data_IF_447566987959
#
_entry.id   IF_447566987959
#
_cell.length_a   1.000
_cell.length_b   1.000
_cell.length_c   1.000
_cell.angle_alpha   90.00
_cell.angle_beta   90.00
_cell.angle_gamma   90.00
#
_symmetry.space_group_name_H-M   'P 1'
#
loop_
_entity.id
_entity.type
_entity.pdbx_description
1 polymer ?
#
# COMPACT_ATOMS: atom_id res chain seq x y z
N UNK A 1 -16.98 11.40 -9.09
CA UNK A 1 -16.83 10.26 -10.24
C UNK A 1 -15.68 9.77 -10.50
N UNK A 2 -14.81 8.51 -10.02
CA UNK A 2 -13.48 8.06 -10.14
C UNK A 2 -13.62 7.33 -11.11
N UNK A 3 -13.54 7.40 -12.31
CA UNK A 3 -13.41 6.28 -13.07
C UNK A 3 -11.74 5.48 -12.99
N UNK A 4 -12.32 4.02 -12.45
CA UNK A 4 -11.18 3.40 -12.20
C UNK A 4 -11.10 2.48 -13.55
N UNK A 5 -10.55 2.61 -13.95
CA UNK A 5 -9.78 2.34 -15.44
C UNK A 5 -9.98 0.85 -15.71
N UNK A 6 -10.81 -0.05 -15.71
CA UNK A 6 -11.28 -1.31 -16.22
C UNK A 6 -10.20 -2.42 -16.32
N UNK A 7 -9.20 -2.00 -17.02
CA UNK A 7 -8.55 -2.60 -17.50
C UNK A 7 -7.22 -2.60 -16.55
N UNK A 8 -6.38 -3.47 -16.03
CA UNK A 8 -5.79 -3.69 -15.18
C UNK A 8 -4.23 -2.77 -16.13
N UNK A 9 -3.26 -2.31 -15.30
CA UNK A 9 -1.96 -1.74 -15.68
C UNK A 9 -1.19 -3.01 -16.46
N UNK A 10 -0.01 -2.46 -17.13
CA UNK A 10 0.66 -3.84 -17.89
C UNK A 10 1.57 -4.06 -16.72
N UNK A 11 2.15 -3.24 -16.03
CA UNK A 11 2.54 -3.26 -14.50
C UNK A 11 2.20 -2.62 -13.59
N UNK A 12 1.13 -3.53 -12.94
CA UNK A 12 0.66 -3.19 -11.20
C UNK A 12 1.41 -3.14 -10.15
N UNK A 13 2.24 -3.48 -9.93
CA UNK A 13 3.77 -2.94 -8.97
C UNK A 13 3.77 -1.51 -9.65
N UNK A 14 4.23 -1.46 -9.97
CA UNK A 14 4.92 0.00 -10.62
C UNK A 14 3.50 0.86 -10.25
N UNK A 15 2.64 0.70 -11.33
CA UNK A 15 1.25 1.36 -11.13
C UNK A 15 0.94 1.51 -9.65
N UNK A 16 0.71 0.63 -8.40
CA UNK A 16 0.50 0.64 -7.34
C UNK A 16 1.19 1.90 -6.33
N UNK A 17 2.42 1.44 -6.68
CA UNK A 17 3.90 2.91 -6.13
C UNK A 17 3.20 3.97 -6.50
N UNK A 18 3.00 4.23 -7.69
CA UNK A 18 2.76 5.52 -7.82
C UNK A 18 1.31 5.90 -7.15
N UNK A 19 0.28 5.40 -7.15
CA UNK A 19 -1.03 5.52 -6.49
C UNK A 19 -0.60 5.50 -4.81
N UNK A 20 0.28 5.20 -4.47
CA UNK A 20 0.98 5.53 -3.24
C UNK A 20 0.47 6.97 -2.83
N UNK A 21 1.37 7.65 -3.80
CA UNK A 21 1.50 8.83 -3.10
C UNK A 21 0.34 9.99 -3.60
N UNK A 22 -0.25 9.60 -5.28
CA UNK A 22 -1.29 9.97 -5.22
C UNK A 22 -2.18 10.28 -4.17
N UNK A 23 -2.69 8.83 -3.46
CA UNK A 23 -3.98 8.94 -2.67
C UNK A 23 -3.68 9.51 -1.36
N UNK A 24 -2.41 9.84 -1.01
CA UNK A 24 -2.09 10.64 -0.02
C UNK A 24 -2.13 12.35 -0.06
N UNK A 25 -1.98 12.77 -1.26
CA UNK A 25 -2.18 14.15 -1.52
C UNK A 25 -4.09 13.92 -2.13
N UNK A 26 -4.91 13.27 -2.42
CA UNK A 26 -5.79 13.23 -1.95
C UNK A 26 -6.62 13.23 -0.78
N UNK A 27 -5.92 12.43 -0.27
CA UNK A 27 -6.96 12.46 1.54
C UNK A 27 -6.27 13.77 2.10
N UNK A 28 -5.09 14.49 2.13
CA UNK A 28 -4.66 14.90 2.96
C UNK A 28 -4.79 16.77 2.50
N UNK A 29 -4.84 16.61 1.36
CA UNK A 29 -4.99 18.09 0.48
C UNK A 29 -3.91 18.62 0.42
N UNK A 30 -2.48 18.06 0.09
CA UNK A 30 -1.20 18.73 0.77
C UNK A 30 -0.11 17.60 0.00
N UNK A 31 0.75 18.05 -0.72
CA UNK A 31 2.26 17.19 -1.30
C UNK A 31 3.18 17.31 -0.18
N UNK A 32 3.00 17.51 1.04
CA UNK A 32 4.33 18.06 2.14
C UNK A 32 4.58 15.97 2.77
N UNK A 33 3.84 15.28 2.28
CA UNK A 33 4.07 13.85 2.45
C UNK A 33 5.00 13.12 1.47
N UNK A 34 4.41 13.84 0.14
CA UNK A 34 5.02 13.52 -1.47
C UNK A 34 6.74 12.92 -1.16
N UNK A 35 7.79 13.32 -0.49
CA UNK A 35 9.32 13.22 -0.59
C UNK A 35 9.07 11.29 0.17
N UNK A 36 8.78 11.83 1.49
CA UNK A 36 8.80 10.50 2.18
C UNK A 36 8.02 9.33 1.54
N UNK A 37 7.34 9.50 0.92
CA UNK A 37 6.23 8.65 -0.15
C UNK A 37 7.08 8.10 -1.08
N UNK A 38 7.86 8.56 -1.75
CA UNK A 38 8.16 8.62 -2.91
C UNK A 38 10.06 7.71 -2.54
N UNK A 39 10.02 7.81 -1.19
CA UNK A 39 11.67 7.24 -0.82
C UNK A 39 10.92 5.75 -0.27
N UNK A 40 9.54 5.96 0.57
CA UNK A 40 9.18 4.63 0.64
C UNK A 40 8.68 4.00 -0.54
N UNK A 41 8.14 4.45 -1.74
CA UNK A 41 7.48 3.92 -2.63
C UNK A 41 8.91 2.68 -3.47
N UNK A 42 10.24 3.75 -3.36
CA UNK A 42 11.18 3.14 -3.77
C UNK A 42 12.32 1.77 -2.85
N UNK A 43 11.73 2.37 -1.93
CA UNK A 43 12.13 0.74 -1.06
C UNK A 43 11.14 -0.20 -0.89
N UNK A 44 10.00 0.28 -0.92
CA UNK A 44 8.92 -1.16 -1.46
C UNK A 44 9.36 -1.92 -2.59
N UNK A 45 9.32 -1.37 -3.99
CA UNK A 45 10.11 -1.40 -4.89
C UNK A 45 11.15 -2.26 -4.59
N UNK A 46 12.37 -1.72 -4.22
CA UNK A 46 13.28 -2.46 -4.33
C UNK A 46 13.13 -4.28 -2.95
N UNK A 47 12.15 -4.35 -2.25
CA UNK A 47 11.86 -5.05 -1.41
C UNK A 47 10.95 -6.24 -2.12
N UNK A 48 10.79 -6.00 -3.81
CA UNK A 48 9.72 -6.70 -4.43
C UNK A 48 8.16 -6.27 -3.51
N UNK A 49 7.98 -5.80 -2.89
CA UNK A 49 7.09 -6.00 -1.81
C UNK A 49 5.38 -6.77 -2.41
N UNK A 50 5.32 -5.88 -3.64
CA UNK A 50 4.27 -5.95 -4.34
C UNK A 50 3.82 -6.81 -5.42
N UNK A 51 4.77 -7.57 -6.06
CA UNK A 51 5.33 -8.10 -6.69
C UNK A 51 4.45 -9.01 -6.66
N UNK A 52 3.87 -9.81 -7.86
CA UNK A 52 2.82 -10.97 -8.23
C UNK A 52 1.67 -10.56 -7.45
N UNK A 53 1.53 -9.46 -6.79
CA UNK A 53 -0.10 -9.07 -6.62
C UNK A 53 -1.01 -8.92 -7.99
N UNK A 54 -2.03 -9.12 -7.79
CA UNK A 54 -2.98 -8.29 -9.18
C UNK A 54 -3.45 -7.22 -8.48
N UNK A 55 -3.64 -6.28 -9.48
CA UNK A 55 -3.96 -4.86 -9.66
C UNK A 55 -4.60 -4.55 -8.68
N UNK A 56 -5.98 -5.21 -8.38
CA UNK A 56 -6.63 -4.72 -7.39
C UNK A 56 -5.95 -5.11 -5.80
N UNK A 57 -5.41 -5.84 -6.03
CA UNK A 57 -4.93 -6.13 -4.04
C UNK A 57 -4.06 -5.25 -4.25
N UNK A 58 -2.88 -4.95 -5.12
CA UNK A 58 -1.88 -4.12 -4.97
C UNK A 58 -2.44 -2.47 -4.65
N UNK A 59 -3.36 -2.21 -5.31
CA UNK A 59 -4.20 -1.06 -5.21
C UNK A 59 -4.48 -0.88 -3.56
N UNK A 60 -4.71 -1.94 -3.84
CA UNK A 60 -5.36 -1.79 -1.76
C UNK A 60 -4.71 -1.83 -0.96
N UNK A 61 -3.57 -2.53 -1.32
CA UNK A 61 -2.22 -2.37 -0.08
C UNK A 61 -1.73 -1.20 -0.52
N UNK A 62 -1.11 -0.21 -1.24
CA UNK A 62 -0.82 1.24 -1.47
C UNK A 62 -1.58 1.99 -1.10
N UNK A 63 -2.90 1.73 -1.10
CA UNK A 63 -4.18 3.03 -0.63
C UNK A 63 -4.60 2.51 1.31
N UNK A 64 -3.64 1.58 1.54
CA UNK A 64 -3.68 1.17 3.02
C UNK A 64 -2.45 1.49 3.59
N UNK A 65 -1.07 1.36 3.07
CA UNK A 65 -0.04 2.14 3.30
C UNK A 65 0.11 3.43 3.33
N UNK A 66 -0.35 4.23 2.09
CA UNK A 66 -0.94 5.44 2.27
C UNK A 66 -1.47 6.40 3.34
N UNK A 67 -2.51 5.85 3.48
CA UNK A 67 -3.31 6.01 4.52
C UNK A 67 -2.70 5.88 6.12
N UNK A 68 -1.88 4.87 6.10
CA UNK A 68 -1.45 4.43 7.84
C UNK A 68 -0.20 5.97 8.07
N UNK A 69 0.59 5.82 6.78
CA UNK A 69 1.49 6.41 7.19
C UNK A 69 1.39 8.50 7.35
N UNK A 70 0.03 8.88 6.78
CA UNK A 70 -0.38 9.40 7.15
C UNK A 70 -1.18 10.17 7.87
N UNK A 71 -1.70 9.12 8.76
CA UNK A 71 -2.78 9.72 9.58
C UNK A 71 -2.45 8.29 10.66
N UNK A 72 -2.01 7.56 10.64
CA UNK A 72 -1.45 6.81 12.27
C UNK A 72 -0.36 7.01 12.61
N UNK A 73 -0.83 7.44 13.94
CA UNK A 73 0.52 7.31 15.45
C UNK A 73 1.16 6.46 15.31
N UNK A 74 0.67 5.43 15.13
CA UNK A 74 1.87 4.17 14.62
C UNK A 74 1.47 3.69 13.46
N UNK A 75 2.06 4.03 12.38
CA UNK A 75 1.98 3.52 11.17
C UNK A 75 2.41 1.72 11.07
N UNK A 76 3.59 1.70 11.61
CA UNK A 76 4.06 -0.13 11.50
C UNK A 76 3.11 -0.85 12.44
N UNK A 77 3.02 -0.38 13.53
CA UNK A 77 1.72 -1.13 14.73
C UNK A 77 0.43 -1.15 13.79
N UNK A 78 -0.08 -0.33 12.72
CA UNK A 78 -1.40 -0.11 11.83
C UNK A 78 -1.17 -1.07 11.04
N UNK A 79 -0.19 -1.11 10.30
CA UNK A 79 -0.15 -1.99 9.15
C UNK A 79 0.15 -3.57 9.29
N UNK A 80 0.97 -3.71 10.76
CA UNK A 80 0.80 -5.05 11.12
C UNK A 80 -0.74 -5.56 11.77
N UNK A 81 -1.51 -5.10 12.19
CA UNK A 81 -2.37 -5.11 13.02
C UNK A 81 -3.21 -5.39 11.37
N UNK A 82 -3.32 -5.02 10.22
CA UNK A 82 -4.28 -5.17 8.76
C UNK A 82 -3.76 -6.32 8.56
N UNK A 83 -2.37 -6.98 8.81
CA UNK A 83 -2.15 -8.05 7.90
C UNK A 83 -2.16 -9.08 8.87
N UNK A 84 -2.86 -8.91 10.06
CA UNK A 84 -2.81 -9.98 10.90
C UNK A 84 -4.54 -10.33 11.17
N UNK A 85 -5.60 -8.87 10.28
CA UNK A 85 -6.72 -9.11 10.48
C UNK A 85 -7.16 -9.62 9.09
N UNK A 86 -6.23 -9.48 7.72
CA UNK A 86 -6.48 -10.22 6.62
C UNK A 86 -5.90 -11.37 6.39
N UNK A 87 -5.05 -12.14 7.86
CA UNK A 87 -4.91 -13.16 7.95
C UNK A 87 -6.02 -13.98 8.54
N UNK A 88 -6.91 -13.25 9.53
CA UNK A 88 -8.18 -13.64 10.16
C UNK A 88 -9.11 -13.65 9.67
N UNK A 89 -9.14 -13.74 7.97
CA UNK A 89 -9.84 -13.76 7.38
C UNK A 89 -11.42 -12.24 7.24
N UNK A 90 -10.84 -11.08 7.97
CA UNK A 90 -11.95 -10.22 8.46
C UNK A 90 -11.57 -9.22 7.14
N UNK A 91 -11.03 -9.18 5.80
CA UNK A 91 -11.62 -8.56 4.22
C UNK A 91 -12.30 -9.43 3.70
N UNK A 92 -13.47 -9.34 3.52
CA UNK A 92 -14.30 -9.62 2.58
C UNK A 92 -13.56 -9.00 0.75
N UNK A 93 -13.06 -9.71 0.14
CA UNK A 93 -13.02 -9.23 -1.09
C UNK A 93 -11.08 -9.18 -1.83
N UNK A 94 -10.78 -10.07 -0.89
CA UNK A 94 -9.19 -10.22 -1.63
C UNK A 94 -9.34 -11.36 -2.38
N UNK A 95 -8.39 -11.17 -3.68
CA UNK A 95 -8.02 -12.29 -4.73
C UNK A 95 -7.00 -12.72 -3.96
N UNK A 96 -5.56 -12.53 -3.47
CA UNK A 96 -4.60 -13.01 -2.57
C UNK A 96 -4.41 -12.41 -1.63
N UNK A 97 -4.99 -12.95 -0.10
CA UNK A 97 -5.10 -12.66 1.09
C UNK A 97 -3.72 -12.51 2.03
N UNK A 98 -3.49 -13.66 1.18
CA UNK A 98 -1.79 -14.10 1.62
C UNK A 98 -0.79 -13.02 1.19
N UNK A 99 -0.61 -12.99 0.07
CA UNK A 99 0.08 -11.75 -0.54
C UNK A 99 0.17 -10.24 -0.21
N UNK A 100 -1.43 -10.04 0.41
CA UNK A 100 -1.90 -8.62 0.48
C UNK A 100 -1.11 -8.42 1.89
N UNK A 101 -1.46 -9.71 2.79
CA UNK A 101 -0.98 -9.59 4.23
C UNK A 101 0.79 -9.84 4.84
N UNK A 102 1.57 -10.59 3.47
CA UNK A 102 3.21 -10.22 3.21
C UNK A 102 3.04 -8.78 2.81
N UNK A 103 2.74 -8.63 1.75
CA UNK A 103 3.27 -6.70 1.08
C UNK A 103 2.90 -6.05 2.60
N UNK A 104 1.86 -6.11 3.19
CA UNK A 104 1.76 -5.44 4.71
C UNK A 104 2.56 -5.30 5.71
N UNK A 105 3.15 -6.19 6.12
CA UNK A 105 3.82 -6.58 6.32
C UNK A 105 5.66 -6.13 6.42
N UNK A 106 5.86 -6.81 4.49
CA UNK A 106 6.87 -6.24 3.96
C UNK A 106 6.99 -4.44 4.23
N UNK A 107 5.64 -3.59 3.93
CA UNK A 107 6.04 -2.82 4.05
C UNK A 107 5.94 -1.73 5.68
N UNK A 108 5.61 -2.78 6.95
CA UNK A 108 5.85 -2.60 8.36
C UNK A 108 7.18 -2.63 8.29
N UNK A 109 7.97 -3.22 7.45
CA UNK A 109 9.62 -3.76 7.71
C UNK A 109 10.24 -2.64 7.62
N UNK A 110 9.69 -2.08 6.66
CA UNK A 110 10.47 -0.85 5.49
C UNK A 110 10.15 0.00 6.73
N UNK A 111 9.31 0.50 6.63
CA UNK A 111 8.72 1.90 7.42
C UNK A 111 9.55 1.68 8.85
N UNK A 112 9.73 0.92 9.61
CA UNK A 112 10.52 0.29 11.29
C UNK A 112 11.83 0.97 10.64
N UNK A 113 12.69 0.66 9.57
CA UNK A 113 14.33 1.31 9.45
C UNK A 113 14.25 2.33 8.69
N UNK A 114 13.39 3.08 7.88
CA UNK A 114 13.04 4.41 7.91
C UNK A 114 13.43 5.22 8.91
#
# INVERSE_FOLDING_TARGET
MTTASSTPPADPESAALDLLVQAAEDATGSTAFRAVLQDLAGLLHADDALAGLAWADAQLVAAAVSFDVCTAADPVGSLRRRAAAVRAGRRPCCANPAGIAQALDAAATVLAVM
#
